data_IF_878753293259
#
_entry.id   IF_878753293259
#
_cell.length_a   1.000
_cell.length_b   1.000
_cell.length_c   1.000
_cell.angle_alpha   90.00
_cell.angle_beta   90.00
_cell.angle_gamma   90.00
#
_symmetry.space_group_name_H-M   'P 1'
#
loop_
_entity.id
_entity.type
_entity.pdbx_description
1 polymer ?
#
# COMPACT_ATOMS: atom_id res chain seq x y z
N UNK A 1 -6.95 -45.06 -26.08
CA UNK A 1 -5.59 -45.06 -25.03
C UNK A 1 -4.79 -43.70 -25.71
N UNK A 2 -4.74 -44.06 -27.41
CA UNK A 2 -3.40 -42.98 -28.19
C UNK A 2 -4.33 -41.50 -27.82
N UNK A 3 -5.50 -41.05 -28.01
CA UNK A 3 -6.18 -39.92 -28.22
C UNK A 3 -5.74 -39.10 -26.30
N UNK A 4 -5.35 -39.95 -25.75
CA UNK A 4 -5.26 -39.65 -24.36
C UNK A 4 -4.14 -39.26 -24.04
N UNK A 5 -3.10 -40.37 -24.24
CA UNK A 5 -1.34 -39.70 -24.23
C UNK A 5 -1.27 -38.59 -25.11
N UNK A 6 -1.88 -38.90 -26.56
CA UNK A 6 -2.00 -37.31 -27.34
C UNK A 6 -1.96 -35.89 -26.86
N UNK A 7 -3.80 -36.23 -25.69
CA UNK A 7 -3.64 -35.27 -25.20
C UNK A 7 -2.97 -34.14 -24.16
N UNK A 8 -2.08 -35.18 -23.63
CA UNK A 8 -1.17 -35.13 -21.91
C UNK A 8 0.08 -34.58 -22.73
N UNK A 9 0.46 -35.07 -23.77
CA UNK A 9 1.79 -34.56 -24.29
C UNK A 9 1.45 -33.29 -24.90
N UNK A 10 0.48 -32.59 -25.34
CA UNK A 10 0.35 -31.56 -25.35
C UNK A 10 -0.05 -30.31 -24.72
N UNK A 11 -1.14 -30.66 -23.22
CA UNK A 11 -1.15 -30.39 -22.67
C UNK A 11 0.49 -30.36 -21.44
N UNK A 12 1.07 -30.69 -21.45
CA UNK A 12 2.19 -30.84 -21.04
C UNK A 12 2.71 -29.83 -21.70
N UNK A 13 3.41 -30.00 -22.87
CA UNK A 13 4.04 -28.79 -24.24
C UNK A 13 3.43 -27.28 -24.02
N UNK A 14 2.18 -27.31 -23.67
CA UNK A 14 1.55 -26.00 -23.61
C UNK A 14 2.12 -25.22 -22.06
N UNK A 15 1.96 -26.00 -20.95
CA UNK A 15 2.71 -26.29 -19.77
C UNK A 15 3.84 -25.41 -19.90
N UNK A 16 5.19 -26.12 -20.49
CA UNK A 16 6.38 -25.83 -20.54
C UNK A 16 6.37 -24.31 -21.38
N UNK A 17 5.69 -24.30 -22.70
CA UNK A 17 5.75 -22.87 -23.26
C UNK A 17 5.46 -22.03 -22.43
N UNK A 18 4.24 -22.12 -21.48
CA UNK A 18 3.91 -21.10 -20.66
C UNK A 18 5.41 -20.78 -19.62
N UNK A 19 5.46 -22.20 -18.94
CA UNK A 19 6.65 -21.87 -17.95
C UNK A 19 7.74 -20.88 -18.36
N UNK A 20 8.24 -21.17 -19.53
CA UNK A 20 9.68 -20.39 -20.60
C UNK A 20 9.41 -19.22 -20.85
N UNK A 21 8.04 -18.75 -20.92
CA UNK A 21 7.72 -17.46 -21.21
C UNK A 21 8.05 -16.59 -20.29
N UNK A 22 7.12 -17.50 -19.16
CA UNK A 22 6.87 -16.25 -17.85
C UNK A 22 8.92 -16.71 -17.58
N UNK A 23 9.80 -17.61 -17.46
CA UNK A 23 11.06 -17.68 -17.15
C UNK A 23 12.08 -16.50 -17.62
N UNK A 24 11.56 -16.33 -18.88
CA UNK A 24 12.18 -15.32 -19.86
C UNK A 24 11.55 -13.80 -19.26
N UNK A 25 10.07 -13.46 -19.32
CA UNK A 25 9.74 -12.32 -18.18
C UNK A 25 10.79 -12.00 -16.82
N UNK A 26 10.66 -13.09 -15.93
CA UNK A 26 11.40 -12.75 -14.67
C UNK A 26 12.83 -12.49 -14.97
N UNK A 27 13.54 -13.60 -16.02
CA UNK A 27 14.79 -12.49 -16.46
C UNK A 27 14.94 -11.12 -16.94
N UNK A 28 14.21 -10.92 -17.88
CA UNK A 28 14.28 -9.63 -17.99
C UNK A 28 13.87 -8.90 -16.79
N UNK A 29 12.77 -8.92 -15.79
CA UNK A 29 12.67 -8.17 -15.06
C UNK A 29 14.11 -8.20 -13.84
N UNK A 30 14.41 -9.09 -13.70
CA UNK A 30 16.10 -9.39 -13.01
C UNK A 30 17.06 -8.77 -13.35
N UNK A 31 17.11 -8.87 -14.89
CA UNK A 31 18.16 -8.03 -15.55
C UNK A 31 18.22 -6.23 -15.41
N UNK A 32 16.54 -5.63 -15.80
CA UNK A 32 16.74 -4.29 -15.30
C UNK A 32 16.57 -4.08 -13.91
N UNK A 33 15.78 -4.86 -13.49
CA UNK A 33 16.40 -4.44 -11.41
C UNK A 33 17.56 -4.14 -11.72
N UNK A 34 18.66 -5.17 -11.83
CA UNK A 34 20.36 -4.79 -11.50
C UNK A 34 20.72 -3.51 -11.93
N UNK A 35 20.36 -3.50 -13.15
CA UNK A 35 20.62 -2.52 -14.19
C UNK A 35 19.83 -0.79 -13.22
N UNK A 36 19.44 -0.81 -12.70
CA UNK A 36 18.36 0.23 -12.34
C UNK A 36 19.36 0.68 -11.16
N UNK A 37 19.06 2.10 -11.16
CA UNK A 37 19.93 2.97 -10.44
C UNK A 37 19.27 3.17 -9.23
N UNK A 38 19.52 3.65 -8.51
CA UNK A 38 18.59 3.63 -6.97
C UNK A 38 18.39 5.36 -6.85
N UNK A 39 16.95 5.41 -6.75
CA UNK A 39 16.33 7.25 -6.88
C UNK A 39 17.35 8.10 -5.92
N UNK A 40 18.03 8.94 -5.67
CA UNK A 40 18.11 9.65 -4.91
C UNK A 40 17.21 10.32 -4.14
N UNK A 41 17.20 10.39 -2.94
CA UNK A 41 16.11 11.33 -1.96
C UNK A 41 16.09 12.80 -2.80
N UNK A 42 15.07 13.05 -3.36
CA UNK A 42 14.33 14.49 -3.50
C UNK A 42 15.03 15.36 -2.51
N UNK A 43 15.12 16.63 -2.66
CA UNK A 43 15.15 17.71 -2.06
C UNK A 43 14.13 18.19 -1.22
N UNK A 44 13.98 18.55 0.23
CA UNK A 44 12.27 19.08 0.92
C UNK A 44 11.78 19.76 0.36
N UNK A 45 10.59 19.43 0.10
CA UNK A 45 9.64 20.56 -0.60
C UNK A 45 9.82 21.69 0.16
N UNK A 46 9.41 23.05 -0.53
CA UNK A 46 9.60 24.00 0.30
C UNK A 46 8.30 24.20 0.63
N UNK A 47 7.32 24.09 0.38
CA UNK A 47 5.59 23.95 0.83
C UNK A 47 5.44 22.03 1.26
N UNK A 48 5.54 21.85 2.57
CA UNK A 48 4.86 20.41 2.83
C UNK A 48 3.04 20.40 2.35
N UNK A 49 2.91 19.66 1.43
CA UNK A 49 1.30 19.13 1.14
C UNK A 49 0.49 18.17 2.37
N UNK A 50 -0.48 18.93 2.24
CA UNK A 50 -1.34 18.43 3.46
C UNK A 50 -1.59 16.52 3.14
N UNK A 51 -1.61 16.07 3.79
CA UNK A 51 -0.88 14.24 4.12
C UNK A 51 -2.14 13.68 5.02
N UNK A 52 -2.80 13.05 4.64
CA UNK A 52 -4.40 12.10 5.25
C UNK A 52 -3.91 10.77 5.16
N UNK A 53 -3.40 10.33 6.22
CA UNK A 53 -2.81 9.28 6.67
C UNK A 53 -4.58 8.42 7.17
N UNK A 54 -4.92 6.93 6.09
CA UNK A 54 -5.91 6.58 6.37
C UNK A 54 -5.66 5.10 6.60
N UNK A 55 -6.11 4.60 7.63
CA UNK A 55 -5.80 3.45 8.72
C UNK A 55 -7.15 2.67 8.46
N UNK A 56 -7.46 1.99 7.81
CA UNK A 56 -8.76 0.77 7.99
C UNK A 56 -8.43 -0.25 8.76
N UNK A 57 -9.26 -0.30 9.83
CA UNK A 57 -8.90 -1.44 10.52
C UNK A 57 -10.81 -2.36 10.21
N UNK A 58 -10.67 -3.91 10.94
CA UNK A 58 -11.79 -4.95 11.21
C UNK A 58 -11.38 -5.68 11.71
N UNK A 59 -11.93 -5.72 12.89
CA UNK A 59 -11.76 -6.42 14.44
C UNK A 59 -10.15 -7.05 14.53
N UNK A 60 -9.34 -5.81 14.73
CA UNK A 60 -7.92 -5.94 14.83
C UNK A 60 -7.26 -5.64 16.04
N UNK A 61 -8.25 -5.86 17.33
CA UNK A 61 -7.54 -5.89 18.47
C UNK A 61 -6.74 -5.69 19.17
N UNK A 62 -6.06 -6.47 18.56
CA UNK A 62 -4.34 -6.80 18.76
C UNK A 62 -3.49 -6.05 18.13
N UNK A 63 -3.59 -4.98 17.19
CA UNK A 63 -2.57 -4.26 16.87
C UNK A 63 -2.76 -3.34 16.26
N UNK A 64 -4.68 -2.81 16.87
CA UNK A 64 -4.68 -1.34 16.47
C UNK A 64 -4.22 -0.25 17.09
N UNK A 65 -4.01 -0.31 18.66
CA UNK A 65 -3.46 0.66 19.08
C UNK A 65 -1.81 0.72 18.89
N UNK A 66 -0.89 -0.23 18.41
CA UNK A 66 0.10 0.01 18.26
C UNK A 66 0.11 0.65 16.63
N UNK A 67 -0.99 0.72 15.76
CA UNK A 67 -1.11 1.25 14.60
C UNK A 67 -1.09 2.58 15.01
N UNK A 68 -2.16 2.94 15.74
CA UNK A 68 -2.60 4.02 15.97
C UNK A 68 -1.37 5.32 16.38
N UNK A 69 -0.49 4.14 17.13
CA UNK A 69 0.62 4.99 17.78
C UNK A 69 1.86 5.44 16.63
N UNK A 70 1.93 4.55 15.93
CA UNK A 70 2.60 4.34 14.79
C UNK A 70 1.91 5.43 13.94
N UNK A 71 1.30 5.75 13.75
CA UNK A 71 0.87 6.69 12.64
C UNK A 71 0.83 8.10 13.20
N UNK A 72 0.92 8.24 14.77
CA UNK A 72 0.67 9.26 15.49
C UNK A 72 1.64 9.99 15.66
N UNK A 73 2.93 8.98 15.62
CA UNK A 73 4.45 9.21 15.70
C UNK A 73 5.20 9.92 14.36
N UNK A 74 4.28 9.54 13.45
CA UNK A 74 5.17 10.10 12.15
C UNK A 74 5.48 11.58 12.28
N UNK A 75 6.60 11.86 12.10
CA UNK A 75 7.41 12.97 11.80
C UNK A 75 6.91 13.82 10.37
N UNK A 76 6.14 14.32 10.91
CA UNK A 76 5.51 15.79 9.88
C UNK A 76 4.69 16.70 10.12
N UNK A 77 5.19 17.78 9.83
CA UNK A 77 4.39 19.18 10.34
C UNK A 77 2.73 19.16 10.54
N UNK A 78 2.76 19.22 11.96
CA UNK A 78 1.53 19.01 12.76
C UNK A 78 0.26 19.52 11.83
N UNK A 79 0.12 20.47 11.35
CA UNK A 79 -0.62 21.71 10.84
C UNK A 79 -0.83 20.64 9.37
N UNK A 80 0.15 19.99 9.19
CA UNK A 80 0.10 18.85 7.51
C UNK A 80 -0.12 18.11 7.93
N UNK A 81 -0.68 16.93 8.67
CA UNK A 81 -1.10 16.12 9.05
C UNK A 81 -2.35 15.60 9.44
N UNK A 82 -3.25 14.79 8.80
CA UNK A 82 -4.36 14.16 8.98
C UNK A 82 -4.21 13.10 8.95
N UNK A 83 -5.38 12.55 10.39
CA UNK A 83 -5.11 10.48 10.43
C UNK A 83 -6.47 10.06 11.14
N UNK A 84 -6.97 8.96 9.84
CA UNK A 84 -8.36 8.86 9.92
C UNK A 84 -7.99 7.50 10.24
N UNK A 85 -8.59 6.77 11.30
CA UNK A 85 -9.23 5.48 11.67
C UNK A 85 -10.29 4.95 11.23
N UNK A 86 -10.29 4.71 10.17
CA UNK A 86 -11.49 3.92 9.50
C UNK A 86 -12.06 2.62 10.07
N UNK A 87 -12.65 2.59 10.74
CA UNK A 87 -13.06 1.78 11.56
C UNK A 87 -14.48 1.00 11.19
N UNK A 88 -14.13 -0.54 10.51
CA UNK A 88 -15.56 -1.25 10.28
C UNK A 88 -15.66 -2.25 11.34
N UNK A 89 -15.42 -2.46 12.40
CA UNK A 89 -14.57 -3.41 13.15
C UNK A 89 -16.13 -3.51 14.09
N UNK A 90 -16.27 -4.63 14.86
CA UNK A 90 -18.18 -5.21 15.16
C UNK A 90 -17.30 -5.95 16.51
N UNK A 91 -16.29 -6.28 16.85
CA UNK A 91 -16.15 -6.54 18.32
C UNK A 91 -14.73 -5.16 19.15
N UNK A 92 -14.85 -5.63 20.46
CA UNK A 92 -14.23 -4.64 21.19
C UNK A 92 -12.80 -4.05 20.83
N UNK A 93 -12.50 -4.18 19.70
CA UNK A 93 -11.51 -3.25 18.94
C UNK A 93 -12.07 -1.68 18.92
N UNK A 94 -13.16 -1.89 18.55
CA UNK A 94 -13.83 -0.13 18.52
C UNK A 94 -13.94 0.48 19.52
N UNK A 95 -14.33 -0.04 21.13
CA UNK A 95 -13.32 0.70 22.17
C UNK A 95 -12.28 0.98 22.33
N UNK A 96 -11.30 0.02 21.94
CA UNK A 96 -9.75 0.39 21.89
C UNK A 96 -9.59 1.15 20.98
N UNK A 97 -9.55 1.09 20.14
CA UNK A 97 -9.41 2.21 18.74
C UNK A 97 -9.94 3.95 19.55
N UNK A 98 -10.99 3.68 19.68
CA UNK A 98 -11.88 4.87 19.79
C UNK A 98 -11.05 5.67 21.66
N UNK A 99 -10.66 4.86 22.60
CA UNK A 99 -9.76 5.53 23.77
C UNK A 99 -8.71 5.97 22.69
N UNK A 100 -7.53 5.28 22.25
CA UNK A 100 -6.55 5.35 21.46
C UNK A 100 -6.77 6.74 21.02
N UNK A 101 -7.66 6.64 19.84
CA UNK A 101 -7.45 8.24 19.22
C UNK A 101 -7.71 9.33 20.26
N UNK A 102 -8.56 8.94 21.00
CA UNK A 102 -9.01 10.32 22.49
C UNK A 102 -7.92 10.61 22.78
N UNK A 103 -7.00 9.67 23.35
CA UNK A 103 -5.43 10.02 24.02
C UNK A 103 -4.68 10.70 22.82
N UNK A 104 -4.56 10.39 21.70
CA UNK A 104 -3.79 11.38 20.85
C UNK A 104 -4.38 12.84 20.62
N UNK A 105 -5.66 12.59 20.83
CA UNK A 105 -6.33 14.34 20.10
C UNK A 105 -6.08 14.87 21.60
N UNK A 106 -6.06 14.13 22.58
CA UNK A 106 -5.57 15.72 24.22
C UNK A 106 -4.40 15.70 23.87
N UNK A 107 -2.91 14.92 22.98
CA UNK A 107 -2.07 15.47 22.71
C UNK A 107 -1.99 16.69 21.77
N UNK A 108 -2.76 16.82 21.57
CA UNK A 108 -2.99 17.97 19.93
C UNK A 108 -2.47 17.19 18.54
N UNK A 109 -2.87 15.68 18.65
CA UNK A 109 -3.27 15.16 17.18
C UNK A 109 -4.11 15.27 16.65
N UNK A 110 -4.09 15.67 15.27
CA UNK A 110 -4.99 15.95 14.08
C UNK A 110 -5.52 14.48 13.55
N UNK A 111 -6.22 13.37 14.62
CA UNK A 111 -6.57 12.51 14.74
C UNK A 111 -8.40 12.08 14.61
N UNK A 112 -9.15 11.33 13.75
CA UNK A 112 -10.33 10.89 13.74
C UNK A 112 -10.43 9.60 14.01
N UNK A 113 -11.58 9.41 14.43
CA UNK A 113 -11.97 7.98 14.52
C UNK A 113 -13.24 7.91 13.49
N UNK A 114 -13.33 7.43 12.09
CA UNK A 114 -14.58 7.13 11.15
C UNK A 114 -15.02 5.77 11.49
N UNK A 115 -16.22 5.84 11.58
CA UNK A 115 -16.98 4.85 11.69
C UNK A 115 -17.96 5.10 10.24
N UNK A 116 -18.35 3.81 9.69
CA UNK A 116 -19.95 4.14 8.43
C UNK A 116 -20.92 2.81 8.99
N UNK A 117 -22.17 2.87 8.75
CA UNK A 117 -23.06 2.36 9.13
C UNK A 117 -23.19 0.91 8.44
N UNK A 118 -22.37 0.70 7.50
CA UNK A 118 -22.28 -0.90 6.63
C UNK A 118 -20.89 -0.72 6.37
N UNK A 119 -20.08 -2.21 6.08
CA UNK A 119 -19.16 -2.43 5.73
C UNK A 119 -19.00 -2.45 3.79
N UNK A 120 -20.16 -2.05 3.22
CA UNK A 120 -20.04 -2.06 1.95
C UNK A 120 -18.70 -1.66 1.47
N UNK A 121 -18.50 -2.77 0.18
CA UNK A 121 -17.31 -2.67 -0.45
C UNK A 121 -16.02 -2.65 0.68
N UNK A 122 -15.86 -3.54 1.66
CA UNK A 122 -14.96 -3.54 2.66
C UNK A 122 -13.77 -2.03 2.65
N UNK A 123 -13.01 -2.91 2.48
CA UNK A 123 -11.68 -1.75 3.02
C UNK A 123 -11.92 -0.96 1.72
N UNK A 124 -11.68 -0.90 0.62
CA UNK A 124 -11.95 -0.09 -0.66
C UNK A 124 -13.21 0.81 -0.46
N UNK A 125 -14.44 0.28 0.22
CA UNK A 125 -15.60 1.14 0.78
C UNK A 125 -14.58 1.77 1.84
N UNK A 126 -14.36 1.75 2.65
CA UNK A 126 -13.50 2.46 3.82
C UNK A 126 -12.94 3.36 3.68
N UNK A 127 -11.97 3.22 2.81
CA UNK A 127 -10.97 4.00 1.94
C UNK A 127 -11.56 5.33 1.03
N UNK A 128 -12.87 4.80 0.48
CA UNK A 128 -13.40 5.97 -0.42
C UNK A 128 -14.89 6.81 0.42
N UNK A 129 -14.77 6.12 1.54
CA UNK A 129 -15.95 6.92 2.76
C UNK A 129 -14.69 7.89 3.44
N UNK A 130 -13.73 7.55 3.68
CA UNK A 130 -12.70 8.42 4.47
C UNK A 130 -11.90 9.42 3.26
N UNK A 131 -11.90 9.09 1.89
CA UNK A 131 -11.26 10.45 1.16
C UNK A 131 -12.35 11.54 0.83
N UNK A 132 -13.63 11.01 1.03
CA UNK A 132 -14.81 12.02 0.88
C UNK A 132 -15.01 12.95 1.86
N UNK A 133 -14.36 12.61 3.16
CA UNK A 133 -14.50 13.48 4.51
C UNK A 133 -12.42 14.13 5.06
N UNK A 134 -12.41 14.24 3.87
CA UNK A 134 -10.55 15.14 3.86
C UNK A 134 -10.60 15.64 2.68
N UNK A 135 -9.36 16.87 2.93
CA UNK A 135 -9.21 17.76 2.08
C UNK A 135 -7.45 16.97 1.76
N UNK A 136 -7.16 16.47 2.16
CA UNK A 136 -5.37 15.72 1.97
C UNK A 136 -5.17 16.00 0.36
N UNK A 137 -4.28 16.38 -0.04
CA UNK A 137 -3.71 16.49 -1.25
C UNK A 137 -2.48 14.89 -1.29
N UNK A 138 -2.36 14.72 -0.60
CA UNK A 138 -1.82 13.11 -0.34
C UNK A 138 -2.73 12.25 0.33
N UNK A 139 -2.41 11.23 0.24
CA UNK A 139 -3.37 9.84 0.98
C UNK A 139 -2.22 8.77 1.28
N UNK A 140 -1.89 8.63 2.41
CA UNK A 140 -0.98 7.51 2.83
C UNK A 140 -2.07 6.86 3.47
N UNK A 141 -1.31 4.92 3.12
CA UNK A 141 -2.50 4.16 3.49
C UNK A 141 -1.52 2.64 3.89
N UNK A 142 -2.08 2.74 5.68
CA UNK A 142 -1.37 1.68 6.37
C UNK A 142 -2.42 0.54 6.72
N UNK A 143 -2.11 -0.78 6.64
CA UNK A 143 -3.08 -1.79 6.79
C UNK A 143 -2.80 -1.96 8.97
N UNK A 144 -3.94 -3.18 8.97
CA UNK A 144 -3.70 -2.62 10.52
C UNK A 144 -2.35 -3.29 10.86
N UNK A 145 -1.78 -4.28 10.04
CA UNK A 145 -0.38 -4.81 10.79
C UNK A 145 0.94 -4.39 9.73
N UNK A 146 0.83 -3.33 9.39
CA UNK A 146 1.61 -2.17 9.30
C UNK A 146 2.24 -0.85 9.79
N UNK A 147 3.37 -1.06 10.31
CA UNK A 147 4.08 -0.08 10.82
C UNK A 147 5.04 1.02 10.33
N UNK A 148 4.68 2.20 10.14
CA UNK A 148 5.54 3.35 9.42
C UNK A 148 6.58 3.79 10.51
N UNK A 149 7.74 3.70 9.69
CA UNK A 149 8.48 4.30 10.66
C UNK A 149 8.52 5.84 11.05
N UNK A 150 8.97 6.39 11.73
CA UNK A 150 8.64 7.93 11.87
C UNK A 150 8.82 8.49 10.53
N UNK A 151 10.18 8.29 10.10
CA UNK A 151 10.39 9.24 9.13
C UNK A 151 9.96 9.06 7.84
N UNK A 152 8.81 8.57 7.67
CA UNK A 152 8.08 7.59 6.68
C UNK A 152 7.69 8.77 5.46
N UNK A 153 6.89 9.71 6.25
CA UNK A 153 6.10 10.70 4.93
C UNK A 153 7.76 11.71 4.43
N UNK A 154 8.48 11.96 5.33
CA UNK A 154 9.55 12.66 5.24
C UNK A 154 10.41 12.27 3.83
N UNK A 155 10.59 10.87 3.75
CA UNK A 155 11.17 10.49 2.68
C UNK A 155 10.27 10.12 1.59
N UNK A 156 8.94 9.92 1.84
CA UNK A 156 7.92 9.46 0.32
C UNK A 156 7.74 10.87 -0.38
N UNK A 157 7.29 12.05 0.59
CA UNK A 157 6.38 12.94 -0.04
C UNK A 157 7.67 13.91 -0.58
N UNK A 158 9.36 13.95 -0.92
CA UNK A 158 9.90 14.37 -1.71
C UNK A 158 9.45 13.81 -3.34
N UNK A 159 9.64 12.71 -3.31
CA UNK A 159 8.95 12.24 -4.38
C UNK A 159 8.16 13.18 -5.76
N UNK A 160 6.85 13.71 -4.81
CA UNK A 160 5.86 14.13 -5.44
C UNK A 160 5.69 15.43 -6.47
N UNK A 161 7.47 15.20 -7.10
CA UNK A 161 8.26 16.63 -7.61
C UNK A 161 7.44 17.28 -8.82
N UNK A 162 6.31 16.50 -9.21
CA UNK A 162 5.73 17.32 -10.51
C UNK A 162 3.99 16.23 -10.48
N UNK A 163 3.02 16.66 -11.43
CA UNK A 163 1.98 16.31 -11.17
C UNK A 163 2.02 14.73 -12.23
N UNK A 164 3.14 14.20 -12.68
CA UNK A 164 3.25 13.21 -12.97
C UNK A 164 3.26 11.81 -12.54
N UNK A 165 3.46 12.41 -11.77
CA UNK A 165 3.64 11.25 -10.25
C UNK A 165 2.22 11.27 -9.20
N UNK A 166 1.51 10.30 -9.28
CA UNK A 166 0.09 9.86 -9.19
C UNK A 166 0.64 8.92 -7.90
N UNK A 167 1.53 8.08 -7.42
CA UNK A 167 1.58 7.25 -6.49
C UNK A 167 3.12 6.97 -6.30
N UNK A 168 3.64 6.66 -5.33
CA UNK A 168 4.62 6.44 -4.77
C UNK A 168 4.46 5.53 -3.96
N UNK A 169 4.88 4.02 -4.54
CA UNK A 169 5.07 2.34 -3.67
C UNK A 169 6.29 2.38 -2.56
N UNK A 170 6.04 2.27 -1.48
CA UNK A 170 7.56 1.98 -0.49
C UNK A 170 7.49 0.44 -0.74
N UNK A 171 8.97 0.14 -0.24
CA UNK A 171 9.10 -0.95 0.02
C UNK A 171 8.82 -1.62 1.44
N UNK A 172 8.35 -2.49 2.42
CA UNK A 172 8.04 -3.07 3.37
C UNK A 172 9.17 -4.35 3.61
N UNK A 173 8.87 -4.82 4.97
CA UNK A 173 9.40 -5.77 4.95
C UNK A 173 9.16 -6.73 6.79
N UNK A 174 9.47 -7.63 6.78
CA UNK A 174 8.71 -8.31 8.23
C UNK A 174 9.33 -7.80 9.30
N UNK A 175 8.93 -7.87 10.35
CA UNK A 175 9.37 -7.38 11.69
C UNK A 175 9.79 -8.50 12.20
N UNK A 176 9.44 -10.21 11.84
CA UNK A 176 9.81 -11.26 12.29
C UNK A 176 10.73 -12.15 11.48
N UNK A 177 11.52 -11.27 10.38
CA UNK A 177 11.81 -12.15 9.20
C UNK A 177 12.81 -13.28 10.12
N UNK A 178 13.33 -13.41 11.40
CA UNK A 178 14.09 -13.89 11.91
C UNK A 178 13.25 -15.51 12.87
N UNK A 179 12.26 -15.39 13.19
CA UNK A 179 11.74 -15.76 13.70
C UNK A 179 11.34 -17.28 13.63
N UNK A 180 10.88 -17.90 12.64
CA UNK A 180 11.53 -18.94 11.99
C UNK A 180 11.62 -18.97 10.28
N UNK A 181 12.04 -20.49 10.29
CA UNK A 181 12.31 -20.76 8.86
C UNK A 181 10.83 -20.16 7.37
N UNK A 182 10.05 -20.19 8.32
CA UNK A 182 8.59 -19.46 7.44
C UNK A 182 8.55 -17.98 7.08
N UNK A 183 8.90 -17.84 8.23
CA UNK A 183 8.79 -16.06 8.21
C UNK A 183 10.04 -15.90 7.19
N UNK A 184 11.07 -16.10 7.27
CA UNK A 184 12.47 -16.13 6.68
C UNK A 184 11.92 -16.38 4.86
N UNK A 185 11.36 -17.40 4.73
CA UNK A 185 10.92 -17.79 3.30
C UNK A 185 9.76 -16.60 2.91
N UNK A 186 8.94 -16.25 3.69
CA UNK A 186 8.41 -15.03 3.53
C UNK A 186 8.91 -13.99 3.02
N UNK A 187 10.02 -13.50 3.35
CA UNK A 187 10.88 -12.20 3.85
C UNK A 187 11.58 -12.97 2.43
N UNK A 188 12.20 -13.55 2.12
CA UNK A 188 13.06 -14.22 0.75
C UNK A 188 11.50 -13.57 -0.64
N UNK A 189 10.41 -14.01 -0.27
CA UNK A 189 9.52 -13.82 -1.56
C UNK A 189 8.91 -12.45 -1.35
N UNK A 190 9.09 -11.66 -0.42
CA UNK A 190 8.69 -10.11 -0.43
C UNK A 190 9.65 -9.56 -1.10
N UNK A 191 10.80 -10.25 -0.59
CA UNK A 191 11.98 -9.26 -0.90
C UNK A 191 12.45 -9.38 -2.72
N UNK A 192 11.84 -10.43 -3.10
CA UNK A 192 12.01 -10.94 -4.87
C UNK A 192 11.15 -10.03 -5.04
N UNK A 193 9.94 -9.96 -4.70
CA UNK A 193 8.33 -9.06 -5.49
C UNK A 193 8.89 -7.47 -5.46
N UNK A 194 9.45 -6.91 -4.48
CA UNK A 194 10.01 -4.92 -4.33
C UNK A 194 11.48 -5.30 -5.09
N UNK A 195 12.35 -6.17 -4.73
CA UNK A 195 13.51 -5.49 -5.56
C UNK A 195 14.05 -6.21 -7.41
N UNK A 196 13.25 -7.15 -7.34
CA UNK A 196 13.09 -7.59 -8.96
C UNK A 196 11.96 -7.15 -9.17
N UNK A 197 10.59 -7.28 -9.02
CA UNK A 197 9.70 -7.20 -9.82
C UNK A 197 9.28 -6.12 -9.74
N UNK A 198 9.11 -5.31 -8.57
CA UNK A 198 8.98 -3.66 -9.04
C UNK A 198 10.13 -2.85 -8.91
N UNK A 199 10.65 -2.95 -9.01
CA UNK A 199 12.25 -2.27 -9.12
C UNK A 199 12.62 -2.57 -10.81
N UNK A 200 12.22 -3.46 -11.38
CA UNK A 200 12.27 -4.28 -12.63
C UNK A 200 11.39 -3.57 -13.75
N UNK A 201 9.99 -3.64 -13.37
CA UNK A 201 8.93 -2.74 -13.74
C UNK A 201 8.91 -1.80 -14.05
N UNK A 202 9.39 -0.72 -12.94
CA UNK A 202 9.55 0.65 -12.56
C UNK A 202 10.82 1.10 -13.95
N UNK A 203 12.23 0.57 -13.66
CA UNK A 203 13.20 0.87 -15.08
C UNK A 203 12.42 -0.06 -16.44
N UNK A 204 11.82 -0.45 -16.51
CA UNK A 204 11.21 -0.90 -18.03
C UNK A 204 10.03 0.35 -18.38
N UNK A 205 9.83 1.38 -17.41
CA UNK A 205 8.99 2.13 -17.69
C UNK A 205 7.05 1.52 -17.65
N UNK A 206 7.05 0.01 -16.65
CA UNK A 206 5.80 -0.15 -16.98
C UNK A 206 5.14 0.13 -15.42
N UNK A 207 3.58 0.83 -15.82
CA UNK A 207 2.93 0.55 -14.36
C UNK A 207 2.92 -0.01 -12.84
N UNK A 208 2.99 0.30 -12.22
CA UNK A 208 3.52 -0.12 -10.92
C UNK A 208 2.01 -0.98 -10.20
N UNK A 209 2.08 -2.28 -9.48
CA UNK A 209 0.35 -2.20 -8.92
C UNK A 209 0.81 -1.41 -7.28
N UNK A 210 -0.23 -1.17 -7.07
CA UNK A 210 -0.14 -1.01 -5.60
C UNK A 210 -0.81 -2.07 -4.84
N UNK A 211 0.38 -2.39 -3.77
CA UNK A 211 0.28 -3.53 -3.19
C UNK A 211 -0.59 -3.12 -1.60
N UNK A 212 -1.81 -2.20 -1.56
CA UNK A 212 -2.57 -2.45 -0.57
C UNK A 212 -1.85 -1.35 0.36
N UNK A 213 -1.34 -1.16 1.28
CA UNK A 213 -0.63 -0.53 2.06
C UNK A 213 0.99 0.14 1.65
N UNK A 214 1.58 0.46 2.07
CA UNK A 214 2.68 1.38 2.48
C UNK A 214 2.98 2.30 1.64
N UNK A 215 2.30 2.83 0.86
CA UNK A 215 1.95 3.58 -0.73
C UNK A 215 1.68 4.73 -0.01
N UNK A 216 2.06 6.03 -0.74
CA UNK A 216 1.11 7.38 -0.76
C UNK A 216 0.86 7.53 -2.41
N UNK A 217 -0.68 8.23 -2.06
CA UNK A 217 -1.19 8.77 -3.34
C UNK A 217 -1.44 10.44 -3.46
N UNK A 218 -1.46 10.31 -4.95
CA UNK A 218 -2.24 11.82 -5.32
C UNK A 218 -3.37 11.36 -4.98
N UNK A 219 -4.24 12.30 -4.14
CA UNK A 219 -5.69 12.71 -4.24
C UNK A 219 -6.64 12.81 -5.93
N UNK A 220 -5.60 13.56 -6.48
CA UNK A 220 -5.92 14.12 -7.86
C UNK A 220 -6.26 12.75 -8.82
N UNK A 221 -5.44 11.92 -8.49
CA UNK A 221 -4.98 10.35 -9.43
C UNK A 221 -6.32 9.49 -8.87
N UNK A 222 -6.48 9.39 -7.58
CA UNK A 222 -7.42 8.27 -6.76
C UNK A 222 -8.85 8.75 -7.22
N UNK A 223 -9.32 10.01 -7.41
CA UNK A 223 -10.48 10.96 -8.06
C UNK A 223 -10.98 10.86 -9.94
N UNK A 224 -9.53 11.04 -10.27
CA UNK A 224 -9.65 10.81 -11.62
C UNK A 224 -10.17 9.44 -12.21
N UNK A 225 -9.46 8.36 -11.83
CA UNK A 225 -9.43 6.76 -11.87
C UNK A 225 -10.89 6.31 -11.17
N UNK A 226 -11.74 7.32 -10.90
CA UNK A 226 -13.39 6.96 -10.38
C UNK A 226 -13.37 6.37 -9.15
N UNK A 227 -12.30 6.98 -7.77
CA UNK A 227 -12.37 6.44 -6.68
C UNK A 227 -13.67 6.19 -5.76
N UNK A 228 -13.59 4.98 -5.33
CA UNK A 228 -14.15 4.24 -4.47
C UNK A 228 -15.62 4.08 -5.14
N UNK A 229 -15.93 4.29 -6.22
CA UNK A 229 -16.88 3.38 -7.01
C UNK A 229 -16.91 2.04 -6.70
N UNK A 230 -17.71 1.15 -6.15
CA UNK A 230 -18.17 -0.36 -6.47
C UNK A 230 -17.80 -0.91 -7.48
N UNK A 231 -18.54 -0.16 -8.62
CA UNK A 231 -19.31 -0.67 -9.90
C UNK A 231 -18.63 -0.08 -11.10
N UNK A 232 -16.96 0.19 -11.07
CA UNK A 232 -16.04 0.45 -12.44
C UNK A 232 -15.25 -0.62 -12.52
N UNK A 233 -16.05 -2.10 -12.50
CA UNK A 233 -15.13 -2.82 -13.46
C UNK A 233 -14.67 -2.14 -14.92
N UNK A 234 -13.38 -1.82 -14.89
CA UNK A 234 -12.47 -2.16 -16.13
C UNK A 234 -12.77 -0.94 -16.97
N UNK A 235 -12.18 0.37 -16.89
CA UNK A 235 -11.55 0.89 -17.70
C UNK A 235 -10.34 1.05 -18.13
N UNK A 236 -9.58 0.46 -18.81
CA UNK A 236 -7.97 -0.09 -19.40
C UNK A 236 -7.81 1.58 -19.72
N UNK A 237 -7.26 1.90 -19.05
CA UNK A 237 -5.89 3.66 -19.89
C UNK A 237 -5.59 2.96 -21.08
N UNK A 238 -5.86 3.17 -22.32
CA UNK A 238 -4.88 3.25 -23.37
C UNK A 238 -3.96 4.09 -23.58
#
# INVERSE_FOLDING_TARGET
>A
MLLFETGLVVIYGLCLVFMLGFSVTQWRLTWRARRARAMPLPPAPARWPLVTVQLPVYDEWNVVERLIDAAAALDYPPDRLRIQVLDDSTDDSVALAAARVAHHQARGCHITHVRRPTRQGYKAGALAHGLAETDGELLAIFDADFLPAPDFLRRVVPYFTGPDIGMVQTRWGHLNENASLLTRLQAFGLNAHFLVEQVGRQAGGHFLNFNGTGGVWRRTCIVDAGAGTPTRSRRTLT
#
